data_IF_470587513576
#
_entry.id   IF_470587513576
#
_cell.length_a   1.000
_cell.length_b   1.000
_cell.length_c   1.000
_cell.angle_alpha   90.00
_cell.angle_beta   90.00
_cell.angle_gamma   90.00
#
_symmetry.space_group_name_H-M   'P 1'
#
loop_
_entity.id
_entity.type
_entity.pdbx_description
1 polymer ?
#
# COMPACT_ATOMS: atom_id res chain seq x y z
N UNK A 1 13.66 -63.01 57.07
CA UNK A 1 14.05 -63.27 55.07
C UNK A 1 13.47 -61.95 55.33
N UNK A 2 13.51 -60.63 54.70
CA UNK A 2 12.78 -59.45 54.70
C UNK A 2 12.86 -59.14 53.05
N UNK A 3 11.38 -58.84 52.59
CA UNK A 3 11.23 -58.81 50.84
C UNK A 3 11.11 -57.36 50.91
N UNK A 4 11.91 -56.55 50.43
CA UNK A 4 11.41 -55.33 49.82
C UNK A 4 10.81 -55.56 48.56
N UNK A 5 9.37 -54.68 48.91
CA UNK A 5 8.44 -54.41 47.90
C UNK A 5 8.96 -52.91 47.20
N UNK A 6 9.10 -52.44 46.11
CA UNK A 6 9.21 -51.62 45.39
C UNK A 6 7.92 -50.90 44.63
N UNK A 7 7.82 -50.00 44.75
CA UNK A 7 6.91 -48.77 44.31
C UNK A 7 7.31 -48.84 42.85
N UNK A 8 6.71 -49.00 42.00
CA UNK A 8 6.83 -48.08 40.32
C UNK A 8 5.81 -47.47 40.00
N UNK A 9 5.88 -46.01 40.53
CA UNK A 9 4.64 -44.98 40.61
C UNK A 9 5.03 -45.14 38.99
N UNK A 10 4.33 -44.95 37.80
CA UNK A 10 4.26 -45.13 36.31
C UNK A 10 3.82 -42.93 35.97
N UNK A 11 4.43 -42.10 36.01
CA UNK A 11 3.91 -40.76 35.99
C UNK A 11 3.53 -40.98 33.96
N UNK A 12 1.91 -40.65 33.87
CA UNK A 12 1.75 -40.45 32.41
C UNK A 12 1.68 -38.97 32.50
N UNK A 13 2.93 -38.97 31.78
CA UNK A 13 2.62 -37.02 31.29
C UNK A 13 1.91 -37.21 30.06
N UNK A 14 0.70 -36.05 29.95
CA UNK A 14 -0.23 -35.68 28.74
C UNK A 14 0.65 -34.92 27.78
N UNK A 15 1.20 -35.75 26.47
CA UNK A 15 1.81 -34.66 25.82
C UNK A 15 0.41 -33.68 25.40
N UNK A 16 0.40 -32.67 25.43
CA UNK A 16 -0.39 -31.89 25.20
C UNK A 16 0.74 -30.81 23.29
N UNK A 17 0.09 -31.26 22.81
CA UNK A 17 0.19 -30.73 21.51
C UNK A 17 -0.59 -29.08 21.32
N UNK A 18 0.79 -28.22 21.36
CA UNK A 18 0.40 -27.24 21.29
C UNK A 18 0.02 -26.69 19.47
N UNK A 19 -1.25 -26.65 18.85
CA UNK A 19 -1.42 -26.49 17.53
C UNK A 19 -0.96 -24.72 17.51
N UNK A 20 -0.09 -24.75 16.93
CA UNK A 20 0.10 -23.48 17.03
C UNK A 20 -0.85 -22.80 15.77
N UNK A 21 -1.71 -21.95 15.81
CA UNK A 21 -2.55 -21.25 14.82
C UNK A 21 -1.50 -20.95 13.72
N UNK A 22 -1.12 -20.88 11.91
CA UNK A 22 -0.35 -20.26 11.61
C UNK A 22 -1.07 -19.05 10.99
N UNK A 23 -0.36 -17.78 11.38
CA UNK A 23 -0.44 -16.81 11.14
C UNK A 23 -1.19 -16.37 10.00
N UNK A 24 -2.38 -15.95 9.94
CA UNK A 24 -3.41 -15.55 9.19
C UNK A 24 -2.82 -14.41 8.17
N UNK A 25 -2.63 -14.78 6.77
CA UNK A 25 -1.75 -14.04 6.17
C UNK A 25 -3.04 -12.51 5.84
N UNK A 26 -2.68 -11.30 6.50
CA UNK A 26 -3.63 -10.40 6.62
C UNK A 26 -3.56 -9.77 5.38
N UNK A 27 -4.75 -10.15 4.34
CA UNK A 27 -4.51 -9.46 3.20
C UNK A 27 -5.15 -7.71 2.82
N UNK A 28 -4.39 -7.72 2.58
CA UNK A 28 -4.55 -5.78 2.22
C UNK A 28 -5.35 -5.68 1.52
N UNK A 29 -6.15 -4.80 1.63
CA UNK A 29 -7.22 -4.24 0.43
C UNK A 29 -5.93 -3.49 -0.79
N UNK A 30 -6.23 -4.37 -1.42
CA UNK A 30 -5.81 -3.96 -3.05
C UNK A 30 -6.36 -2.78 -3.30
N UNK A 31 -5.70 -1.67 -3.40
CA UNK A 31 -6.20 -0.65 -4.09
C UNK A 31 -6.55 -0.54 -5.46
N UNK A 32 -7.94 -0.11 -6.07
CA UNK A 32 -8.34 -0.04 -7.40
C UNK A 32 -7.59 0.27 -8.49
N UNK A 33 -6.65 1.36 -7.97
CA UNK A 33 -5.42 2.12 -8.88
C UNK A 33 -4.57 0.96 -8.77
N UNK A 34 -3.91 0.28 -7.62
CA UNK A 34 -3.07 -0.71 -8.19
C UNK A 34 -3.59 -2.27 -9.57
N UNK A 35 -4.87 -2.03 -10.07
CA UNK A 35 -5.26 -2.95 -10.79
C UNK A 35 -5.04 -2.64 -12.67
N UNK A 36 -4.86 -0.79 -12.34
CA UNK A 36 -4.59 -0.46 -13.79
C UNK A 36 -3.34 -0.11 -14.15
N UNK A 37 -2.99 -0.29 -15.53
CA UNK A 37 -2.30 0.41 -16.01
C UNK A 37 -1.86 1.92 -16.36
N UNK A 38 -0.32 2.45 -16.53
CA UNK A 38 -0.71 3.92 -16.44
C UNK A 38 -1.54 4.48 -17.61
N UNK A 39 -1.94 3.60 -18.34
CA UNK A 39 -2.28 4.37 -19.79
C UNK A 39 -3.59 4.36 -19.72
N UNK A 40 -4.26 3.47 -18.77
CA UNK A 40 -5.69 3.62 -18.49
C UNK A 40 -5.87 5.00 -16.81
N UNK A 41 -5.15 5.38 -16.88
CA UNK A 41 -4.92 6.58 -16.21
C UNK A 41 -4.55 7.74 -15.91
N UNK A 42 -4.60 9.22 -15.36
CA UNK A 42 -4.37 10.30 -16.37
C UNK A 42 -4.62 11.35 -14.87
N UNK A 43 -3.20 12.09 -14.78
CA UNK A 43 -2.88 12.82 -13.95
C UNK A 43 -3.47 14.42 -14.29
N UNK A 44 -4.00 14.29 -13.34
CA UNK A 44 -5.64 15.31 -14.03
C UNK A 44 -4.87 16.83 -13.38
N UNK A 45 -4.41 16.68 -12.16
CA UNK A 45 -3.67 17.85 -11.16
C UNK A 45 -3.12 17.22 -9.94
N UNK A 46 -2.59 18.16 -8.99
CA UNK A 46 -1.95 18.31 -8.01
C UNK A 46 -2.14 19.22 -7.29
N UNK A 47 -2.61 19.05 -5.83
CA UNK A 47 -3.25 20.62 -4.86
C UNK A 47 -2.28 20.14 -3.77
N UNK A 48 -1.61 21.51 -2.85
CA UNK A 48 -1.42 21.41 -1.48
C UNK A 48 -2.31 21.56 -0.61
N UNK A 49 -2.57 20.82 0.12
CA UNK A 49 -3.30 20.81 1.61
C UNK A 49 -2.38 20.64 2.78
N UNK A 50 -2.17 21.83 3.31
CA UNK A 50 -1.69 21.90 4.64
C UNK A 50 -0.04 22.27 3.99
N UNK A 51 0.90 20.84 4.76
CA UNK A 51 2.20 20.82 4.69
C UNK A 51 2.47 20.15 3.39
N UNK A 52 1.67 18.75 3.07
CA UNK A 52 1.32 18.11 2.44
C UNK A 52 1.34 18.19 0.70
N UNK A 53 1.21 17.42 -0.02
CA UNK A 53 1.05 17.76 -1.51
C UNK A 53 0.07 16.08 -1.84
N UNK A 54 -0.94 16.17 -2.89
CA UNK A 54 -2.19 15.40 -2.78
C UNK A 54 -2.00 15.13 -4.48
N UNK A 55 -2.67 14.33 -5.43
CA UNK A 55 -2.60 14.45 -6.52
C UNK A 55 -3.98 13.31 -6.93
N UNK A 56 -4.41 14.06 -8.05
CA UNK A 56 -5.94 13.84 -8.80
C UNK A 56 -5.54 12.57 -9.53
N UNK A 57 -5.99 11.74 -9.43
CA UNK A 57 -6.43 10.72 -10.80
C UNK A 57 -7.82 10.32 -11.73
N UNK A 58 -7.78 10.56 -12.53
CA UNK A 58 -8.96 10.13 -13.50
C UNK A 58 -8.72 8.65 -13.98
N UNK A 59 -9.18 7.86 -13.60
CA UNK A 59 -8.80 6.16 -14.39
C UNK A 59 -10.49 6.19 -15.94
N UNK A 60 -9.26 5.64 -16.81
CA UNK A 60 -10.49 5.33 -18.09
C UNK A 60 -11.78 5.14 -18.25
N UNK A 61 -12.80 4.81 -17.02
CA UNK A 61 -13.41 4.46 -16.50
C UNK A 61 -14.40 6.52 -16.03
N UNK A 62 -13.52 6.90 -15.84
CA UNK A 62 -13.93 8.68 -15.21
C UNK A 62 -14.06 8.78 -14.21
N UNK A 63 -13.59 7.47 -13.38
CA UNK A 63 -13.69 7.89 -11.51
C UNK A 63 -12.59 8.70 -11.51
N UNK A 64 -12.26 9.89 -10.03
CA UNK A 64 -11.98 10.34 -9.87
C UNK A 64 -10.90 9.53 -8.12
N UNK A 65 -9.78 9.53 -8.39
CA UNK A 65 -9.16 9.48 -6.97
C UNK A 65 -7.85 10.47 -6.94
N UNK A 66 -8.16 10.43 -5.27
CA UNK A 66 -6.82 11.38 -4.82
C UNK A 66 -5.66 10.21 -4.25
N UNK A 67 -4.21 10.74 -4.48
CA UNK A 67 -3.51 9.88 -3.92
C UNK A 67 -2.41 10.54 -3.06
N UNK A 68 -1.37 10.24 -2.10
CA UNK A 68 -0.48 10.92 -1.54
C UNK A 68 0.86 10.21 -1.49
N UNK A 69 1.80 11.09 -1.04
CA UNK A 69 3.04 9.62 -0.84
C UNK A 69 2.85 9.22 -0.08
N UNK A 70 3.64 7.92 -0.88
CA UNK A 70 3.16 6.97 0.54
C UNK A 70 2.13 5.96 -0.22
N UNK A 71 1.39 6.09 -1.27
CA UNK A 71 0.25 5.62 -1.74
C UNK A 71 1.09 4.67 -2.71
N UNK A 72 0.44 3.36 -3.36
CA UNK A 72 0.81 2.77 -4.27
C UNK A 72 -0.41 2.75 -5.87
N UNK A 73 0.63 2.89 -6.77
CA UNK A 73 -0.23 2.96 -8.21
C UNK A 73 0.42 1.93 -9.32
N UNK A 74 -0.44 1.33 -9.61
CA UNK A 74 -0.32 0.58 -11.07
C UNK A 74 0.18 -0.72 -11.01
N UNK A 75 -0.01 -1.65 -11.78
CA UNK A 75 0.23 -2.52 -11.37
C UNK A 75 1.76 -3.34 -11.21
N UNK A 76 2.59 -2.14 -11.62
CA UNK A 76 4.00 -2.41 -10.88
C UNK A 76 4.24 -1.95 -9.80
N UNK A 77 3.26 -1.61 -8.93
CA UNK A 77 2.95 -1.51 -7.47
C UNK A 77 4.04 -0.22 -7.67
N UNK A 78 3.83 1.12 -7.97
CA UNK A 78 4.51 2.12 -8.18
C UNK A 78 4.57 3.17 -7.19
N UNK A 79 5.32 3.18 -6.18
CA UNK A 79 5.35 3.42 -4.52
C UNK A 79 5.58 5.33 -4.64
N UNK A 80 4.52 6.38 -4.34
CA UNK A 80 4.54 7.51 -4.67
C UNK A 80 5.63 8.46 -3.49
N UNK A 81 7.05 8.33 -4.13
CA UNK A 81 7.98 8.85 -3.35
C UNK A 81 7.52 10.37 -2.91
N UNK A 82 7.32 11.09 -4.28
CA UNK A 82 6.80 12.44 -3.88
C UNK A 82 6.01 13.13 -4.94
N UNK A 83 4.90 14.05 -4.48
CA UNK A 83 4.32 14.75 -5.20
C UNK A 83 4.64 16.63 -5.04
N UNK A 84 4.39 17.27 -5.92
CA UNK A 84 4.60 18.52 -6.00
C UNK A 84 3.65 19.85 -7.19
N UNK A 85 4.01 20.57 -7.72
CA UNK A 85 3.04 21.30 -8.48
C UNK A 85 3.25 20.71 -10.14
N UNK A 86 4.23 20.06 -9.99
CA UNK A 86 4.39 19.61 -12.16
C UNK A 86 4.04 18.19 -12.03
N UNK A 87 4.20 17.22 -10.75
CA UNK A 87 3.50 15.71 -11.02
C UNK A 87 3.51 15.10 -9.82
N UNK A 88 3.87 13.47 -9.90
CA UNK A 88 4.28 12.54 -9.61
C UNK A 88 5.52 12.11 -9.42
N UNK A 89 6.45 11.80 -8.42
CA UNK A 89 7.96 11.04 -8.45
C UNK A 89 7.22 9.70 -7.77
N UNK A 90 7.44 8.64 -8.55
CA UNK A 90 7.02 7.55 -7.84
C UNK A 90 8.43 6.01 -8.61
N UNK A 91 8.60 5.02 -7.61
CA UNK A 91 9.56 4.44 -7.82
C UNK A 91 8.98 3.00 -7.97
N UNK A 92 9.17 2.05 -9.21
CA UNK A 92 8.15 0.49 -9.50
C UNK A 92 9.36 -0.64 -9.51
N UNK A 93 9.35 -1.40 -8.81
CA UNK A 93 9.89 -2.65 -8.87
C UNK A 93 9.09 -3.34 -10.50
N UNK A 94 10.51 -3.78 -11.33
CA UNK A 94 10.23 -4.18 -12.52
C UNK A 94 10.97 -5.56 -12.61
N UNK A 95 10.66 -6.63 -12.83
CA UNK A 95 11.23 -7.67 -13.61
C UNK A 95 11.69 -7.28 -14.88
N UNK A 96 12.75 -7.48 -14.77
CA UNK A 96 13.57 -7.97 -16.20
C UNK A 96 13.43 -8.88 -16.84
N UNK A 97 13.98 -10.04 -16.28
CA UNK A 97 13.93 -11.71 -16.93
C UNK A 97 13.78 -12.07 -15.39
N UNK A 98 13.59 -13.81 -15.73
CA UNK A 98 13.58 -14.62 -14.28
C UNK A 98 13.71 -14.42 -12.86
N UNK A 99 15.30 -14.20 -13.15
CA UNK A 99 16.09 -13.80 -11.63
C UNK A 99 16.18 -12.42 -11.11
N UNK A 100 15.70 -11.80 -12.60
CA UNK A 100 16.06 -9.76 -12.12
C UNK A 100 14.86 -9.11 -12.05
N UNK A 101 15.19 -8.33 -10.61
CA UNK A 101 14.26 -7.09 -10.48
C UNK A 101 15.19 -5.76 -10.62
N UNK A 102 14.80 -4.75 -10.75
CA UNK A 102 15.58 -3.28 -10.51
C UNK A 102 14.58 -2.70 -10.21
N UNK A 103 14.93 -1.30 -9.51
CA UNK A 103 13.84 -0.60 -9.02
C UNK A 103 13.60 0.94 -10.39
N UNK A 104 12.74 1.20 -10.60
CA UNK A 104 13.04 2.13 -11.99
C UNK A 104 11.92 3.32 -11.28
N UNK A 105 13.06 4.60 -11.37
CA UNK A 105 12.15 6.43 -11.18
C UNK A 105 11.42 6.12 -12.35
N UNK A 106 10.47 7.10 -11.82
CA UNK A 106 9.46 7.56 -13.32
C UNK A 106 8.53 8.61 -12.69
N UNK A 107 8.49 9.71 -13.24
CA UNK A 107 8.11 11.31 -13.08
C UNK A 107 6.99 11.10 -13.94
N UNK A 108 5.71 11.07 -13.47
CA UNK A 108 4.70 11.25 -13.96
C UNK A 108 3.84 12.90 -14.10
N UNK A 109 3.83 13.31 -15.16
CA UNK A 109 3.80 14.65 -15.44
C UNK A 109 2.16 15.17 -15.30
N UNK A 110 1.35 16.68 -14.83
CA UNK A 110 0.04 16.69 -14.96
C UNK A 110 0.09 16.90 -15.99
N UNK A 111 -1.29 16.69 -16.76
CA UNK A 111 -1.53 16.87 -17.96
C UNK A 111 -1.91 18.34 -18.16
N UNK A 112 -1.68 19.29 -18.91
CA UNK A 112 -1.80 20.26 -18.86
C UNK A 112 -3.12 21.09 -19.86
N UNK A 113 -3.45 19.85 -20.70
CA UNK A 113 -4.52 20.10 -21.45
C UNK A 113 -5.65 20.56 -20.83
N UNK A 114 -5.80 21.85 -21.04
CA UNK A 114 -6.96 22.66 -20.68
C UNK A 114 -8.87 21.74 -20.66
N UNK A 115 -8.47 21.21 -21.99
CA UNK A 115 -10.19 20.18 -21.87
C UNK A 115 -9.90 19.08 -21.53
N UNK A 116 -8.71 18.45 -20.77
CA UNK A 116 -8.73 17.02 -19.19
C UNK A 116 -9.05 17.84 -18.08
N UNK A 117 -8.70 18.83 -18.32
CA UNK A 117 -8.61 19.53 -16.69
C UNK A 117 -10.40 19.58 -16.21
N UNK A 118 -10.82 17.92 -15.75
CA UNK A 118 -11.86 17.83 -14.93
C UNK A 118 -11.51 18.59 -13.65
N UNK A 119 -12.46 19.58 -13.29
CA UNK A 119 -12.04 20.18 -12.34
C UNK A 119 -12.26 18.90 -11.01
N UNK A 120 -10.65 18.42 -10.45
CA UNK A 120 -11.12 17.71 -9.04
C UNK A 120 -11.83 18.13 -8.27
N UNK A 121 -12.89 17.27 -7.79
CA UNK A 121 -13.38 17.68 -6.28
C UNK A 121 -12.71 17.20 -5.52
N UNK A 122 -12.01 18.60 -5.10
CA UNK A 122 -11.22 17.93 -3.69
C UNK A 122 -12.20 18.06 -2.71
N UNK A 123 -12.75 16.70 -2.47
CA UNK A 123 -13.43 16.61 -1.19
C UNK A 123 -12.34 17.07 0.06
N UNK A 124 -12.48 18.49 0.74
CA UNK A 124 -11.78 18.51 1.54
C UNK A 124 -12.28 17.51 2.41
N UNK A 125 -11.36 16.80 3.02
CA UNK A 125 -11.68 15.65 4.09
C UNK A 125 -12.69 16.62 4.98
N UNK A 126 -13.49 15.79 5.70
CA UNK A 126 -13.88 16.30 7.16
C UNK A 126 -12.63 16.30 8.10
N UNK A 127 -12.53 17.33 8.26
CA UNK A 127 -11.14 17.87 9.25
C UNK A 127 -10.80 16.32 10.53
N UNK A 128 -11.99 15.17 10.37
CA UNK A 128 -11.98 14.57 11.79
C UNK A 128 -11.39 13.10 11.06
N UNK A 129 -11.07 13.10 9.91
CA UNK A 129 -11.12 10.84 9.37
C UNK A 129 -9.99 11.11 8.56
N UNK A 130 -9.07 12.33 8.37
CA UNK A 130 -7.67 11.64 8.51
C UNK A 130 -6.70 12.01 9.47
N UNK A 131 -6.65 10.74 10.57
CA UNK A 131 -5.65 10.27 11.34
C UNK A 131 -4.66 10.11 10.45
N UNK A 132 -3.41 11.01 10.81
CA UNK A 132 -1.59 10.81 9.78
C UNK A 132 -1.65 9.75 11.38
N UNK A 133 -1.19 8.74 10.51
CA UNK A 133 -0.11 7.72 11.66
C UNK A 133 0.65 8.66 12.42
N UNK A 134 0.85 8.36 13.49
CA UNK A 134 1.90 9.83 14.00
C UNK A 134 3.43 8.80 14.14
N UNK A 135 3.33 8.04 13.02
CA UNK A 135 5.01 7.66 13.00
C UNK A 135 5.54 7.74 11.86
N UNK A 136 5.23 8.56 10.55
CA UNK A 136 5.71 8.92 9.54
C UNK A 136 5.67 10.81 10.11
N UNK A 137 6.16 11.06 11.18
CA UNK A 137 6.72 12.82 11.35
C UNK A 137 8.35 12.03 11.03
N UNK A 138 9.48 12.32 9.99
CA UNK A 138 10.60 12.74 9.56
C UNK A 138 11.03 11.10 9.52
#
# INVERSE_FOLDING_TARGET
MQMKVSLALQLMLPLTLLVMAAPSSATFPISELELLTYDKMLLTGTAQYGKAWIACIKTSEGKQVTVKKGDTLGTQLGHIQKIDAKGIYLTETVQLNVSEWFERKLFWPVVSDKTLRAECKWIAAPEKSWSYPSHFQD
#
